data_IF_000923144195
#
_entry.id   IF_000923144195
#
_cell.length_a   1.000
_cell.length_b   1.000
_cell.length_c   1.000
_cell.angle_alpha   90.00
_cell.angle_beta   90.00
_cell.angle_gamma   90.00
#
_symmetry.space_group_name_H-M   'P 1'
#
loop_
_entity.id
_entity.type
_entity.pdbx_description
1 polymer ?
#
# COMPACT_ATOMS: atom_id res chain seq x y z
N UNK A 1 -3.27 64.53 47.20
CA UNK A 1 -2.53 65.52 46.69
C UNK A 1 -1.60 64.70 45.86
N UNK A 2 -1.13 65.03 45.28
CA UNK A 2 -1.07 66.13 44.08
C UNK A 2 -0.33 65.62 42.35
N UNK A 3 -0.97 65.68 41.59
CA UNK A 3 -0.48 65.60 40.25
C UNK A 3 1.44 65.66 39.94
N UNK A 4 1.87 65.22 39.08
CA UNK A 4 3.45 65.42 38.41
C UNK A 4 3.10 65.33 37.15
N UNK A 5 2.77 66.15 36.33
CA UNK A 5 3.23 65.65 34.91
C UNK A 5 4.47 66.51 33.97
N UNK A 6 5.18 65.35 33.47
CA UNK A 6 6.20 65.71 32.46
C UNK A 6 6.83 64.82 31.94
N UNK A 7 5.92 64.24 30.82
CA UNK A 7 6.86 63.24 29.94
C UNK A 7 6.37 63.80 28.92
N UNK A 8 7.39 64.64 27.91
CA UNK A 8 7.62 64.88 26.47
C UNK A 8 8.88 64.69 25.95
N UNK A 9 8.74 64.29 24.83
CA UNK A 9 9.90 64.24 23.74
C UNK A 9 11.13 63.65 24.10
N UNK A 10 10.97 62.22 23.65
CA UNK A 10 11.88 61.90 22.75
C UNK A 10 11.70 61.89 21.23
N UNK A 11 12.30 62.82 20.33
CA UNK A 11 11.83 62.32 18.91
C UNK A 11 12.65 61.28 18.65
N UNK A 12 12.22 60.37 18.00
CA UNK A 12 13.14 59.36 17.69
C UNK A 12 13.41 59.65 15.52
N UNK A 13 14.87 60.20 15.69
CA UNK A 13 15.15 60.87 14.41
C UNK A 13 14.68 59.71 13.12
N UNK A 14 14.27 59.96 11.79
CA UNK A 14 14.56 59.04 11.01
C UNK A 14 15.47 58.66 10.47
N UNK A 15 16.32 57.83 10.67
CA UNK A 15 17.42 57.42 9.96
C UNK A 15 16.94 56.74 8.55
N UNK A 16 16.59 57.25 7.53
CA UNK A 16 16.91 56.79 6.51
C UNK A 16 17.67 55.71 5.91
N UNK A 17 18.18 54.59 6.39
CA UNK A 17 18.74 53.33 5.47
C UNK A 17 17.74 52.23 4.41
N UNK A 18 17.94 52.39 3.30
CA UNK A 18 17.18 51.64 2.21
C UNK A 18 17.31 50.30 2.67
N UNK A 19 16.84 49.72 3.54
CA UNK A 19 16.56 48.20 4.15
C UNK A 19 15.90 47.37 3.17
N UNK A 20 16.63 46.31 1.96
CA UNK A 20 15.35 45.68 1.81
C UNK A 20 15.11 45.10 2.59
N UNK A 21 13.73 45.68 3.08
CA UNK A 21 12.29 45.23 3.69
C UNK A 21 12.32 43.60 3.21
N UNK A 22 12.84 42.59 4.11
CA UNK A 22 12.72 40.91 4.17
C UNK A 22 11.49 40.90 4.04
N UNK A 23 10.94 40.66 2.37
CA UNK A 23 9.39 40.19 1.99
C UNK A 23 9.43 39.09 3.04
N UNK A 24 7.56 38.94 3.24
CA UNK A 24 7.10 38.29 3.77
C UNK A 24 7.21 37.09 3.51
N UNK A 25 7.84 35.68 3.32
CA UNK A 25 7.93 34.18 3.15
C UNK A 25 6.54 34.11 2.26
N UNK A 26 5.30 34.16 2.89
CA UNK A 26 4.09 34.11 1.78
C UNK A 26 3.71 34.90 0.77
N UNK A 27 4.44 36.51 0.67
CA UNK A 27 4.61 37.54 -0.19
C UNK A 27 5.49 37.00 -1.20
N UNK A 28 6.61 36.26 -1.04
CA UNK A 28 7.53 35.87 -2.29
C UNK A 28 6.71 34.36 -2.87
N UNK A 29 5.68 33.91 -2.02
CA UNK A 29 5.14 32.42 -2.66
C UNK A 29 3.93 33.21 -3.28
N UNK A 30 3.13 34.22 -2.99
CA UNK A 30 2.08 34.88 -4.15
C UNK A 30 2.47 35.66 -4.95
N UNK A 31 3.84 36.25 -5.09
CA UNK A 31 4.55 36.85 -6.06
C UNK A 31 5.12 35.72 -7.46
N UNK A 32 5.77 34.74 -6.81
CA UNK A 32 5.77 33.68 -7.60
C UNK A 32 4.57 33.01 -8.15
N UNK A 33 3.54 33.14 -7.84
CA UNK A 33 2.49 32.45 -8.20
C UNK A 33 1.98 32.88 -8.97
N UNK A 34 1.75 34.31 -9.12
CA UNK A 34 1.24 35.49 -10.01
C UNK A 34 2.01 35.62 -11.20
N UNK A 35 3.60 35.77 -11.00
CA UNK A 35 4.64 35.70 -12.10
C UNK A 35 4.15 34.63 -13.09
N UNK A 36 4.08 33.44 -12.67
CA UNK A 36 3.40 32.23 -12.98
C UNK A 36 2.35 32.45 -13.85
N UNK A 37 1.41 32.82 -12.95
CA UNK A 37 -0.14 32.95 -14.13
C UNK A 37 0.35 34.21 -15.01
N UNK A 38 0.84 34.95 -15.00
CA UNK A 38 1.29 36.03 -16.21
C UNK A 38 2.24 35.28 -17.34
N UNK A 39 2.94 34.74 -17.09
CA UNK A 39 3.88 33.82 -18.00
C UNK A 39 3.29 33.20 -19.01
N UNK A 40 2.22 32.15 -18.30
CA UNK A 40 1.51 31.49 -18.88
C UNK A 40 -0.04 32.28 -19.58
N UNK A 41 -0.10 33.06 -19.36
CA UNK A 41 -1.01 33.72 -20.08
C UNK A 41 -3.02 33.66 -19.17
N UNK A 42 -2.79 32.81 -18.04
CA UNK A 42 -4.28 32.34 -17.12
C UNK A 42 -4.99 33.83 -17.07
N UNK A 43 -6.25 33.92 -17.55
CA UNK A 43 -7.37 34.94 -17.52
C UNK A 43 -7.85 35.08 -16.14
N UNK A 44 -8.13 33.71 -15.63
CA UNK A 44 -9.10 33.33 -14.36
C UNK A 44 -8.29 31.91 -13.62
N UNK A 45 -8.29 31.86 -12.78
CA UNK A 45 -7.94 30.82 -11.83
C UNK A 45 -8.88 29.78 -11.68
N UNK A 46 -9.74 29.45 -12.61
CA UNK A 46 -10.49 28.43 -13.09
C UNK A 46 -9.91 27.87 -14.65
N UNK A 47 -9.09 28.42 -14.87
CA UNK A 47 -8.73 27.72 -15.95
C UNK A 47 -7.29 26.99 -15.61
N UNK A 48 -6.80 27.45 -14.70
CA UNK A 48 -5.47 26.44 -13.99
C UNK A 48 -5.26 25.33 -13.89
N UNK A 49 -4.62 24.78 -14.43
CA UNK A 49 -4.57 22.80 -14.92
C UNK A 49 -3.08 22.85 -14.24
N UNK A 50 -1.79 23.18 -14.64
CA UNK A 50 -0.66 23.34 -13.89
C UNK A 50 -0.34 24.63 -13.41
N UNK A 51 1.16 24.49 -12.17
CA UNK A 51 1.79 25.35 -11.45
C UNK A 51 3.04 24.92 -11.38
N UNK A 52 3.68 26.14 -11.93
CA UNK A 52 5.50 25.51 -11.90
C UNK A 52 6.28 26.73 -11.20
N UNK A 53 6.36 26.46 -9.60
CA UNK A 53 6.84 26.82 -8.81
C UNK A 53 8.29 26.11 -8.23
N UNK A 54 8.66 25.98 -8.88
CA UNK A 54 10.18 25.09 -8.44
C UNK A 54 11.37 25.46 -8.49
N UNK A 55 12.54 25.49 -7.85
CA UNK A 55 13.59 26.73 -7.76
C UNK A 55 13.52 28.14 -7.35
N UNK A 56 12.58 28.67 -6.34
CA UNK A 56 11.76 29.76 -6.02
C UNK A 56 12.37 29.78 -4.74
N UNK A 57 13.84 29.01 -4.17
CA UNK A 57 13.41 29.18 -2.83
C UNK A 57 12.41 29.20 -1.52
N UNK A 58 11.42 28.86 -1.61
CA UNK A 58 9.85 28.90 -0.98
C UNK A 58 9.91 28.11 0.43
N UNK A 59 9.63 28.78 1.56
CA UNK A 59 9.71 27.79 2.51
C UNK A 59 8.39 27.70 3.01
N UNK A 60 7.55 28.80 2.19
CA UNK A 60 5.98 28.55 2.54
C UNK A 60 5.01 28.88 1.28
N UNK A 61 4.45 28.11 0.97
CA UNK A 61 3.09 28.46 -0.14
C UNK A 61 1.41 29.31 0.10
N UNK A 62 1.42 30.09 -0.64
CA UNK A 62 -0.14 30.66 -0.50
C UNK A 62 -0.75 29.41 -0.75
N UNK A 63 -1.94 29.52 -0.19
CA UNK A 63 -3.19 28.72 -0.11
C UNK A 63 -3.35 28.66 -1.46
N UNK A 64 -3.64 27.43 -1.95
CA UNK A 64 -3.86 26.90 -3.64
C UNK A 64 -5.12 26.73 -3.68
N UNK A 65 -5.82 26.66 -2.91
CA UNK A 65 -7.78 26.45 -2.80
C UNK A 65 -8.06 27.35 -3.94
N UNK A 66 -8.21 28.59 -4.31
CA UNK A 66 -8.13 29.12 -5.62
C UNK A 66 -8.61 28.17 -6.92
N UNK A 67 -7.50 27.48 -7.13
CA UNK A 67 -7.33 26.56 -8.43
C UNK A 67 -7.75 25.01 -8.25
N UNK A 68 -9.36 25.32 -8.25
CA UNK A 68 -10.32 23.85 -8.46
C UNK A 68 -9.97 22.74 -9.69
N UNK A 69 -9.17 22.91 -10.84
CA UNK A 69 -8.59 22.55 -11.69
C UNK A 69 -7.37 21.99 -12.02
N UNK A 70 -6.53 22.26 -11.14
CA UNK A 70 -5.06 21.99 -10.78
C UNK A 70 -4.92 20.59 -10.81
N UNK A 71 -4.22 19.78 -11.87
CA UNK A 71 -3.81 18.55 -12.04
C UNK A 71 -2.19 18.38 -11.75
N UNK A 72 -1.32 19.14 -12.02
CA UNK A 72 0.18 19.43 -12.14
C UNK A 72 0.59 20.92 -11.00
N UNK A 73 1.25 19.61 -10.20
CA UNK A 73 2.21 20.80 -9.24
C UNK A 73 3.37 20.56 -8.86
N UNK A 74 4.33 21.37 -9.77
CA UNK A 74 5.52 21.65 -9.03
C UNK A 74 6.23 22.55 -8.49
N UNK A 75 6.74 21.86 -7.06
CA UNK A 75 7.47 22.41 -6.09
C UNK A 75 8.91 22.04 -5.54
N UNK A 76 9.31 21.03 -6.30
CA UNK A 76 10.81 20.58 -6.44
C UNK A 76 12.00 21.83 -5.98
N UNK A 77 13.03 21.90 -5.56
CA UNK A 77 14.15 21.95 -5.19
C UNK A 77 13.85 23.77 -4.62
N UNK A 78 12.60 23.54 -3.40
CA UNK A 78 12.55 24.20 -2.88
C UNK A 78 13.23 24.18 -0.98
N UNK A 79 12.40 24.77 -0.23
CA UNK A 79 12.37 24.49 1.29
C UNK A 79 11.64 24.85 2.21
N UNK A 80 10.44 23.57 1.41
CA UNK A 80 9.39 23.73 2.21
C UNK A 80 9.23 22.87 3.87
N UNK A 81 8.86 23.05 5.16
CA UNK A 81 8.69 22.03 5.99
C UNK A 81 7.61 21.15 6.05
N UNK A 82 6.27 21.95 5.05
CA UNK A 82 5.17 20.99 5.32
C UNK A 82 3.91 21.12 4.16
N UNK A 83 2.81 20.73 4.01
CA UNK A 83 2.04 20.71 3.23
C UNK A 83 0.78 21.22 3.46
N UNK A 84 0.79 21.93 3.86
CA UNK A 84 -0.73 23.16 4.56
C UNK A 84 -1.53 24.06 3.01
N UNK A 85 -1.16 23.74 2.47
CA UNK A 85 -1.24 24.79 1.18
C UNK A 85 -2.06 24.20 -0.03
N UNK A 86 -2.96 22.84 0.12
CA UNK A 86 -3.22 22.20 -0.80
C UNK A 86 -4.97 21.65 -0.66
N UNK A 87 -5.53 23.00 0.30
CA UNK A 87 -6.75 22.43 0.67
C UNK A 87 -7.76 23.06 -0.72
N UNK A 88 -8.78 21.50 -0.57
CA UNK A 88 -9.97 21.69 -1.85
C UNK A 88 -9.30 21.26 -3.10
N UNK A 89 -7.97 20.88 -3.37
CA UNK A 89 -7.47 20.48 -5.05
C UNK A 89 -7.71 19.10 -5.20
N UNK A 90 -8.93 18.72 -5.43
CA UNK A 90 -9.47 17.64 -5.37
C UNK A 90 -9.14 16.64 -6.88
N UNK A 91 -8.69 17.96 -7.89
CA UNK A 91 -8.07 17.17 -8.84
C UNK A 91 -6.47 17.48 -9.23
N UNK A 92 -5.72 17.08 -7.84
CA UNK A 92 -4.74 17.06 -8.44
C UNK A 92 -4.39 15.97 -8.33
N UNK A 93 -3.73 15.29 -9.56
CA UNK A 93 -3.03 13.84 -9.84
C UNK A 93 -1.63 14.24 -9.87
N UNK A 94 -0.48 14.65 -10.27
CA UNK A 94 0.36 14.60 -9.77
C UNK A 94 1.71 16.18 -8.91
N UNK A 95 2.07 15.64 -7.55
CA UNK A 95 2.89 16.67 -6.99
C UNK A 95 4.34 16.50 -6.73
N UNK A 96 4.88 16.93 -6.95
CA UNK A 96 5.92 16.91 -7.26
C UNK A 96 7.03 18.55 -6.24
N UNK A 97 7.15 17.38 -4.80
CA UNK A 97 7.96 17.65 -3.28
C UNK A 97 9.40 17.19 -3.11
N UNK A 98 10.06 16.89 -4.72
CA UNK A 98 11.45 16.48 -4.07
C UNK A 98 12.27 17.16 -3.90
N UNK A 99 13.36 17.44 -3.16
CA UNK A 99 14.15 18.38 -2.76
C UNK A 99 14.03 19.62 -2.21
N UNK A 100 13.17 19.06 -0.98
CA UNK A 100 12.53 20.00 -0.21
C UNK A 100 12.76 19.21 1.30
N UNK A 101 12.63 20.37 2.80
CA UNK A 101 12.60 20.08 4.15
C UNK A 101 11.69 19.74 4.46
N UNK A 102 10.70 18.91 4.07
CA UNK A 102 9.09 18.47 4.44
C UNK A 102 9.41 17.13 5.48
N UNK A 103 9.38 17.45 6.92
CA UNK A 103 8.80 16.56 7.76
C UNK A 103 7.54 15.82 8.21
N UNK A 104 6.80 16.81 7.70
CA UNK A 104 5.46 16.26 8.02
C UNK A 104 4.33 16.14 6.80
N UNK A 105 3.69 15.34 6.01
CA UNK A 105 2.72 15.68 4.82
C UNK A 105 1.13 15.08 5.24
N UNK A 106 0.95 15.82 6.93
CA UNK A 106 -0.46 15.82 7.39
C UNK A 106 -1.44 16.91 6.03
N UNK A 107 -2.53 16.54 5.79
CA UNK A 107 -3.51 16.80 4.74
C UNK A 107 -3.32 16.29 3.29
N UNK A 108 -2.23 15.56 2.85
CA UNK A 108 -2.48 14.76 2.04
C UNK A 108 -3.74 14.12 1.76
N UNK A 109 -4.33 13.65 2.65
CA UNK A 109 -5.52 12.34 2.48
C UNK A 109 -6.50 13.46 1.69
N UNK A 110 -6.62 14.87 1.70
CA UNK A 110 -7.94 15.42 0.50
C UNK A 110 -7.42 15.31 -0.26
N UNK A 111 -6.76 14.49 -0.84
CA UNK A 111 -6.45 14.59 -2.46
C UNK A 111 -6.87 12.94 -3.34
N UNK A 112 -7.60 12.98 -3.12
CA UNK A 112 -8.33 11.86 -3.59
C UNK A 112 -8.15 11.45 -5.33
N UNK A 113 -7.46 12.24 -6.50
CA UNK A 113 -7.23 12.00 -7.54
C UNK A 113 -5.42 11.88 -7.40
N UNK A 114 -5.04 12.02 -6.44
CA UNK A 114 -3.64 11.60 -6.79
C UNK A 114 -3.00 10.28 -6.99
N UNK A 115 -2.23 10.13 -8.34
CA UNK A 115 -1.54 9.18 -8.94
C UNK A 115 0.23 9.35 -9.17
N UNK A 116 0.49 10.33 -8.90
CA UNK A 116 2.08 10.49 -8.33
C UNK A 116 2.29 11.58 -7.43
N UNK A 117 3.24 11.09 -6.22
CA UNK A 117 3.78 11.43 -5.45
C UNK A 117 5.16 11.31 -5.32
N UNK A 118 5.98 12.56 -5.43
CA UNK A 118 7.52 12.97 -5.32
C UNK A 118 8.08 13.24 -4.05
N UNK A 119 8.51 12.65 -3.01
CA UNK A 119 8.69 13.03 -1.72
C UNK A 119 10.77 12.49 -1.32
N UNK A 120 10.70 12.63 -2.31
CA UNK A 120 12.62 11.78 -2.17
C UNK A 120 13.64 12.98 -1.88
N UNK A 121 14.49 13.01 -1.36
CA UNK A 121 15.34 14.25 -0.59
C UNK A 121 14.45 14.95 0.31
N UNK A 122 13.68 14.63 1.32
CA UNK A 122 13.21 15.20 2.33
C UNK A 122 13.38 14.58 3.86
N UNK A 123 12.64 15.26 5.03
CA UNK A 123 13.31 14.98 5.92
C UNK A 123 11.97 14.63 6.93
N UNK A 124 11.22 13.24 6.23
CA UNK A 124 10.69 12.49 6.83
C UNK A 124 11.49 11.47 7.78
N UNK A 125 10.50 11.56 8.65
CA UNK A 125 11.23 10.87 9.98
C UNK A 125 10.05 9.54 10.31
N UNK A 126 9.01 9.68 10.65
CA UNK A 126 8.11 8.86 10.95
C UNK A 126 7.52 7.70 9.77
N UNK A 127 7.73 6.79 10.23
CA UNK A 127 7.10 5.61 8.89
C UNK A 127 5.36 6.03 9.18
N UNK A 128 4.92 5.88 10.14
CA UNK A 128 3.66 5.34 10.51
C UNK A 128 3.15 6.16 10.11
N UNK A 129 3.20 7.85 10.73
CA UNK A 129 2.25 8.83 10.29
C UNK A 129 2.77 9.13 9.01
N UNK A 130 3.46 9.32 8.15
CA UNK A 130 3.99 8.97 6.95
C UNK A 130 3.06 7.83 6.02
N UNK A 131 2.49 6.57 6.21
CA UNK A 131 1.63 5.53 6.18
C UNK A 131 0.25 5.93 6.44
N UNK A 132 -0.08 6.36 8.09
CA UNK A 132 -1.53 7.26 8.07
C UNK A 132 -2.13 8.20 6.95
N UNK A 133 -1.21 9.31 6.94
CA UNK A 133 -1.72 10.01 5.87
C UNK A 133 -2.05 9.37 4.16
N UNK A 134 -1.40 9.06 3.66
CA UNK A 134 -1.10 7.86 2.59
C UNK A 134 -1.99 7.09 2.60
N UNK A 135 -2.60 6.57 3.23
CA UNK A 135 -4.02 5.30 4.17
C UNK A 135 -5.13 5.93 3.58
N UNK A 136 -5.74 5.57 2.41
CA UNK A 136 -6.73 6.28 1.75
C UNK A 136 -6.90 7.14 0.52
N UNK A 137 -5.60 6.97 -0.39
CA UNK A 137 -5.20 7.38 -1.80
C UNK A 137 -5.70 6.53 -2.17
N UNK A 138 -6.40 6.04 -2.50
CA UNK A 138 -7.14 4.66 -3.71
C UNK A 138 -6.11 5.08 -5.17
N UNK A 139 -5.91 5.63 -5.45
CA UNK A 139 -5.49 6.03 -6.91
C UNK A 139 -4.07 6.12 -7.36
N UNK A 140 -3.25 6.44 -5.56
CA UNK A 140 -1.84 6.71 -5.57
C UNK A 140 -1.04 5.41 -6.27
N UNK A 141 -0.24 5.49 -7.49
CA UNK A 141 0.32 4.54 -8.14
C UNK A 141 1.68 5.02 -8.25
N UNK A 142 2.51 6.02 -8.01
CA UNK A 142 3.57 5.94 -8.22
C UNK A 142 4.07 7.47 -6.63
N UNK A 143 4.95 6.60 -6.17
CA UNK A 143 5.61 6.89 -4.57
C UNK A 143 6.81 7.28 -4.61
N UNK A 144 7.66 8.09 -4.20
CA UNK A 144 8.81 8.12 -4.25
C UNK A 144 9.59 8.84 -2.56
N UNK A 145 9.92 7.86 -2.02
CA UNK A 145 10.43 8.64 -0.65
C UNK A 145 11.38 8.61 -0.23
N UNK A 146 12.62 7.74 -1.33
CA UNK A 146 14.23 7.94 -1.21
C UNK A 146 14.53 8.71 -0.54
N UNK A 147 16.04 8.79 0.20
CA UNK A 147 16.70 9.76 0.63
C UNK A 147 15.67 10.25 1.96
N UNK A 148 14.57 9.92 2.27
CA UNK A 148 14.34 10.18 3.89
C UNK A 148 14.62 9.50 4.93
N UNK A 149 15.23 10.37 5.82
CA UNK A 149 15.39 9.75 7.13
C UNK A 149 14.50 8.63 7.51
N UNK A 150 13.08 7.90 7.10
CA UNK A 150 12.45 6.58 7.04
C UNK A 150 13.03 5.85 6.24
N UNK A 151 13.75 6.00 5.05
CA UNK A 151 14.64 5.11 4.37
C UNK A 151 15.57 4.14 5.54
N UNK A 152 15.70 4.45 6.25
CA UNK A 152 16.40 3.58 7.51
C UNK A 152 16.02 2.78 7.98
N UNK A 153 14.92 2.66 8.51
CA UNK A 153 13.77 1.70 9.27
C UNK A 153 14.59 0.00 8.76
N UNK A 154 14.40 -1.15 8.82
CA UNK A 154 14.52 -1.97 8.47
C UNK A 154 13.23 -2.61 8.21
N UNK A 155 13.50 -3.14 6.84
CA UNK A 155 11.78 -3.35 5.35
C UNK A 155 11.27 -2.46 5.58
N UNK A 156 11.58 -0.52 5.26
CA UNK A 156 10.27 0.43 5.33
C UNK A 156 9.76 0.11 3.51
N UNK A 157 10.73 -0.71 2.94
CA UNK A 157 9.98 -0.99 1.72
C UNK A 157 8.73 -1.82 1.66
N UNK A 158 9.19 -2.94 2.43
CA UNK A 158 7.89 -4.05 2.57
C UNK A 158 6.65 -3.26 3.74
N UNK A 159 7.19 -2.43 4.47
CA UNK A 159 5.95 -1.53 5.03
C UNK A 159 5.46 -1.10 4.72
N UNK A 160 5.99 -0.26 3.84
CA UNK A 160 5.50 0.83 2.67
C UNK A 160 4.15 0.14 1.44
N UNK A 161 4.77 -1.40 1.14
CA UNK A 161 3.77 -1.99 0.30
C UNK A 161 2.67 -2.58 0.29
N UNK A 162 3.11 -3.02 2.18
CA UNK A 162 1.81 -3.44 3.03
C UNK A 162 0.68 -2.29 3.14
N UNK A 163 1.52 -1.77 3.74
CA UNK A 163 0.50 -0.51 3.98
C UNK A 163 -0.39 0.23 2.90
N UNK A 164 0.05 -0.02 1.66
CA UNK A 164 -0.28 1.13 0.62
C UNK A 164 -0.14 0.39 -0.77
N UNK A 165 -1.24 -0.75 -0.97
CA UNK A 165 -1.43 -1.85 -1.25
C UNK A 165 -1.51 -1.47 -3.39
N UNK A 166 -2.00 0.28 -3.07
CA UNK A 166 -2.12 0.81 -4.59
C UNK A 166 -0.95 1.59 -5.19
N UNK A 167 -0.04 1.42 -4.77
CA UNK A 167 1.57 1.76 -5.22
C UNK A 167 1.51 0.43 -5.82
N UNK A 168 2.01 0.71 -7.26
CA UNK A 168 2.32 -0.14 -8.64
C UNK A 168 4.03 0.41 -8.28
N UNK A 169 4.74 1.21 -8.13
CA UNK A 169 6.55 1.82 -8.56
C UNK A 169 6.16 2.81 -7.38
N UNK A 170 7.45 2.35 -6.53
CA UNK A 170 7.79 2.86 -5.32
C UNK A 170 9.37 3.05 -5.52
N UNK A 171 10.08 4.22 -5.05
CA UNK A 171 11.28 4.71 -5.13
C UNK A 171 11.85 4.35 -6.59
N UNK A 172 11.04 4.33 -7.68
CA UNK A 172 12.08 4.42 -8.91
C UNK A 172 11.65 2.61 -9.10
N UNK A 173 11.57 1.62 -8.70
CA UNK A 173 11.41 0.17 -8.54
C UNK A 173 9.72 0.14 -8.76
N UNK A 174 9.56 -1.11 -9.98
CA UNK A 174 8.32 -1.42 -9.29
C UNK A 174 8.02 -2.90 -8.36
N UNK A 175 6.93 -2.83 -7.60
CA UNK A 175 6.48 -3.32 -6.90
C UNK A 175 6.23 -4.82 -7.74
N UNK A 176 6.72 -5.75 -7.25
CA UNK A 176 6.53 -7.34 -7.54
C UNK A 176 5.32 -8.21 -7.02
N UNK A 177 4.90 -8.69 -7.60
CA UNK A 177 4.02 -9.94 -6.67
C UNK A 177 4.52 -10.82 -5.60
N UNK A 178 5.86 -11.02 -5.80
CA UNK A 178 6.99 -11.55 -4.73
C UNK A 178 6.86 -10.80 -3.64
N UNK A 179 7.26 -9.21 -3.68
CA UNK A 179 7.17 -8.95 -2.59
C UNK A 179 5.77 -8.60 -1.81
N UNK A 180 5.20 -8.40 -2.63
CA UNK A 180 3.13 -8.26 -1.77
C UNK A 180 3.11 -10.02 -1.19
N UNK A 181 3.74 -10.99 -1.76
CA UNK A 181 3.20 -12.24 -1.08
C UNK A 181 4.71 -12.24 0.11
N UNK A 182 5.25 -12.14 0.20
CA UNK A 182 6.21 -12.05 1.11
C UNK A 182 5.88 -11.20 2.61
N UNK A 183 4.97 -10.07 2.49
CA UNK A 183 4.72 -9.54 3.54
C UNK A 183 3.43 -10.03 4.25
N UNK A 184 2.41 -10.82 3.51
CA UNK A 184 1.49 -11.91 3.88
C UNK A 184 2.07 -12.45 5.00
N UNK A 185 3.18 -13.26 4.71
CA UNK A 185 3.84 -14.02 5.42
C UNK A 185 4.59 -13.39 7.18
N UNK A 186 5.37 -12.26 6.97
CA UNK A 186 6.01 -11.75 7.53
C UNK A 186 4.73 -10.65 8.34
N UNK A 187 3.98 -10.29 8.23
CA UNK A 187 3.12 -9.53 8.44
C UNK A 187 1.76 -9.69 9.25
N UNK A 188 1.13 -10.49 8.53
CA UNK A 188 0.10 -11.44 8.65
C UNK A 188 -0.07 -12.71 8.38
N UNK A 189 0.71 -13.36 9.61
CA UNK A 189 0.68 -14.90 10.05
C UNK A 189 -0.89 -15.78 9.84
N UNK A 190 -1.81 -15.28 10.28
CA UNK A 190 -3.30 -15.73 10.00
C UNK A 190 -3.92 -15.74 8.78
N UNK A 191 -3.32 -14.32 8.02
CA UNK A 191 -3.86 -14.26 7.06
C UNK A 191 -2.78 -15.13 5.86
N UNK A 192 -1.69 -15.76 5.80
CA UNK A 192 -0.60 -16.26 5.80
C UNK A 192 -1.01 -17.92 5.67
N UNK A 193 -1.45 -18.15 6.52
CA UNK A 193 -2.21 -19.86 6.87
C UNK A 193 -2.84 -19.78 6.04
N UNK A 194 -4.35 -18.68 6.13
CA UNK A 194 -5.69 -18.88 5.27
C UNK A 194 -4.94 -19.25 4.10
N UNK A 195 -4.04 -18.45 3.46
CA UNK A 195 -4.01 -18.44 2.05
C UNK A 195 -2.78 -19.72 1.44
N UNK A 196 -2.49 -20.78 2.54
CA UNK A 196 -1.57 -21.57 2.29
C UNK A 196 -2.52 -23.05 2.54
N UNK A 197 -3.44 -22.63 3.28
CA UNK A 197 -4.59 -23.60 3.46
C UNK A 197 -5.51 -24.12 2.42
N UNK A 198 -5.76 -22.50 1.38
CA UNK A 198 -6.80 -22.81 0.50
C UNK A 198 -5.48 -23.05 -1.51
N UNK A 199 -4.31 -23.11 -1.12
CA UNK A 199 -3.46 -23.36 -2.26
C UNK A 199 -3.16 -25.13 -2.12
N UNK A 200 -3.54 -25.49 -1.09
CA UNK A 200 -3.47 -27.14 -1.19
C UNK A 200 -5.09 -27.76 -1.68
N UNK A 201 -5.70 -27.56 -2.90
CA UNK A 201 -6.93 -27.94 -3.17
C UNK A 201 -7.75 -27.31 -4.45
N UNK A 202 -7.21 -26.00 -4.53
CA UNK A 202 -8.18 -25.11 -5.16
C UNK A 202 -7.76 -24.32 -6.51
N UNK A 203 -7.28 -24.42 -7.16
CA UNK A 203 -7.00 -23.45 -8.73
C UNK A 203 -7.59 -21.90 -8.65
N UNK A 204 -6.80 -21.22 -7.56
CA UNK A 204 -7.25 -19.74 -8.13
C UNK A 204 -6.74 -18.97 -8.16
N UNK A 205 -6.69 -18.20 -8.98
CA UNK A 205 -5.57 -17.06 -9.98
C UNK A 205 -4.97 -16.69 -8.80
N UNK A 206 -3.50 -16.46 -8.87
CA UNK A 206 -2.49 -15.65 -7.61
C UNK A 206 -2.44 -14.28 -8.08
N UNK A 207 -3.49 -13.66 -8.92
CA UNK A 207 -3.54 -12.17 -8.92
C UNK A 207 -4.57 -11.85 -7.28
N UNK A 208 -3.69 -11.23 -6.43
CA UNK A 208 -3.97 -10.68 -5.20
C UNK A 208 -4.51 -8.95 -5.90
N UNK A 209 -6.06 -8.90 -5.19
CA UNK A 209 -6.75 -7.96 -5.90
C UNK A 209 -6.73 -7.49 -3.69
N UNK A 210 -6.77 -6.74 -3.28
CA UNK A 210 -6.82 -6.04 -2.02
C UNK A 210 -7.90 -5.24 -1.83
N UNK A 211 -9.11 -5.00 -2.23
CA UNK A 211 -10.15 -4.69 -2.66
C UNK A 211 -11.50 -5.53 -2.99
N UNK A 212 -10.79 -7.15 -2.99
CA UNK A 212 -11.97 -7.71 -3.24
C UNK A 212 -12.54 -8.35 -2.10
N UNK A 213 -13.77 -8.23 -1.42
CA UNK A 213 -14.63 -8.63 -0.62
C UNK A 213 -14.58 -10.19 -0.95
N UNK A 214 -13.83 -10.93 0.11
CA UNK A 214 -14.18 -12.59 0.30
C UNK A 214 -15.53 -12.94 0.17
N UNK A 215 -15.96 -13.52 -0.81
CA UNK A 215 -16.92 -14.04 -1.46
C UNK A 215 -16.36 -15.43 -0.81
N UNK A 216 -16.63 -16.18 0.00
CA UNK A 216 -16.74 -17.37 0.85
C UNK A 216 -17.43 -18.12 -0.53
N UNK A 217 -17.18 -19.11 -1.38
CA UNK A 217 -18.33 -20.07 -1.95
C UNK A 217 -18.66 -20.79 -0.48
N UNK A 218 -20.01 -21.02 -0.70
CA UNK A 218 -20.66 -21.34 0.59
C UNK A 218 -20.15 -22.99 0.39
N UNK A 219 -19.85 -23.21 1.28
CA UNK A 219 -19.19 -25.00 1.20
C UNK A 219 -20.33 -25.95 0.78
N UNK A 220 -19.82 -26.63 -0.51
CA UNK A 220 -20.53 -27.76 -1.00
C UNK A 220 -20.63 -28.53 -0.17
N UNK A 221 -21.70 -28.60 0.12
CA UNK A 221 -22.39 -29.81 1.29
C UNK A 221 -21.64 -31.10 0.56
N UNK A 222 -20.89 -31.72 0.80
CA UNK A 222 -20.10 -33.61 0.73
C UNK A 222 -21.72 -34.17 0.68
N UNK A 223 -21.54 -35.48 -0.46
CA UNK A 223 -22.84 -36.33 -0.49
C UNK A 223 -22.62 -36.95 0.65
N UNK A 224 -23.75 -37.43 1.44
CA UNK A 224 -24.13 -38.58 2.59
C UNK A 224 -23.21 -39.63 2.06
N UNK A 225 -22.66 -39.86 1.31
CA UNK A 225 -22.22 -40.97 1.04
C UNK A 225 -20.93 -41.21 0.82
N UNK A 226 -19.79 -39.58 1.02
CA UNK A 226 -18.82 -39.33 0.85
C UNK A 226 -17.79 -39.53 2.44
N UNK A 227 -18.01 -40.56 2.64
CA UNK A 227 -16.90 -40.96 3.92
C UNK A 227 -15.53 -40.82 3.90
N UNK A 228 -15.14 -39.72 4.11
CA UNK A 228 -13.94 -39.49 4.44
C UNK A 228 -13.33 -40.21 5.77
N UNK A 229 -12.18 -40.86 5.33
CA UNK A 229 -11.48 -41.74 6.72
C UNK A 229 -11.31 -40.95 7.70
N UNK A 230 -12.42 -40.90 9.02
CA UNK A 230 -12.35 -40.19 9.65
C UNK A 230 -10.96 -41.45 10.89
N UNK A 231 -9.90 -41.26 10.89
CA UNK A 231 -9.01 -42.38 11.83
C UNK A 231 -9.04 -41.80 13.35
N UNK A 232 -10.39 -41.16 13.59
CA UNK A 232 -10.71 -41.02 15.09
C UNK A 232 -11.89 -42.23 15.35
N UNK A 233 -11.69 -43.37 15.70
CA UNK A 233 -12.62 -44.11 16.86
C UNK A 233 -12.38 -43.78 17.88
N UNK A 234 -13.52 -42.93 18.39
CA UNK A 234 -13.21 -42.55 20.08
C UNK A 234 -14.04 -43.62 20.78
N UNK A 235 -13.15 -44.81 20.30
CA UNK A 235 -13.60 -45.99 21.81
C UNK A 235 -13.08 -45.43 23.06
N UNK A 236 -13.72 -45.14 24.46
CA UNK A 236 -13.69 -44.82 25.29
C UNK A 236 -12.85 -45.62 26.33
N UNK A 237 -11.63 -45.49 26.65
CA UNK A 237 -10.75 -46.23 27.13
C UNK A 237 -10.87 -45.86 28.64
N UNK A 238 -11.32 -46.72 29.74
CA UNK A 238 -10.83 -46.00 31.12
C UNK A 238 -9.65 -45.65 31.87
N UNK A 239 -8.32 -46.52 30.74
CA UNK A 239 -7.29 -46.64 31.55
C UNK A 239 -6.48 -45.71 30.21
N UNK A 240 -5.58 -45.43 30.34
CA UNK A 240 -4.75 -44.43 29.44
C UNK A 240 -3.45 -45.78 29.26
N UNK A 241 -3.25 -46.45 29.37
CA UNK A 241 -2.29 -47.96 28.66
C UNK A 241 -2.96 -48.27 28.33
N UNK A 242 -4.02 -48.69 28.23
CA UNK A 242 -4.79 -49.41 27.24
C UNK A 242 -5.15 -48.76 26.17
N UNK A 243 -5.32 -47.69 26.32
CA UNK A 243 -5.26 -46.87 24.57
C UNK A 243 -3.96 -46.64 24.05
N UNK A 244 -2.85 -46.76 24.76
CA UNK A 244 -1.47 -46.96 24.27
C UNK A 244 -1.24 -47.89 23.57
N UNK A 245 -1.87 -49.27 24.18
CA UNK A 245 -1.41 -50.18 23.84
C UNK A 245 -2.56 -50.64 22.47
N UNK A 246 -3.41 -50.68 22.32
CA UNK A 246 -4.35 -50.83 21.48
C UNK A 246 -4.17 -50.17 20.00
N UNK A 247 -3.57 -48.34 19.77
CA UNK A 247 -2.84 -47.39 19.29
C UNK A 247 -1.77 -48.28 18.69
N UNK A 248 -0.87 -49.11 19.74
CA UNK A 248 0.62 -49.71 18.92
C UNK A 248 0.21 -50.52 17.99
N UNK A 249 -1.05 -51.58 19.00
CA UNK A 249 -1.03 -52.65 18.37
C UNK A 249 -1.93 -52.45 16.78
N UNK A 250 -2.47 -51.17 17.02
CA UNK A 250 -3.03 -50.63 15.55
C UNK A 250 -2.06 -49.71 14.65
N UNK A 251 -0.79 -50.51 14.58
CA UNK A 251 0.43 -49.60 13.73
C UNK A 251 0.00 -49.78 12.84
N UNK A 252 -0.48 -48.64 12.16
CA UNK A 252 -0.54 -48.11 10.20
C UNK A 252 0.11 -49.33 9.92
N UNK A 253 -1.36 -50.56 8.89
CA UNK A 253 -1.25 -51.37 8.09
C UNK A 253 -0.42 -50.24 6.86
N UNK A 254 0.40 -50.37 6.07
CA UNK A 254 0.69 -49.21 5.01
C UNK A 254 0.37 -50.02 3.76
N UNK A 255 -0.93 -49.28 3.24
CA UNK A 255 -1.66 -49.76 2.19
C UNK A 255 -0.97 -49.42 0.72
N UNK A 256 0.10 -49.64 0.11
CA UNK A 256 0.47 -49.12 -1.14
C UNK A 256 -0.64 -49.68 -2.46
N UNK A 257 -1.06 -48.59 -2.95
CA UNK A 257 -2.09 -48.87 -3.90
C UNK A 257 -1.05 -48.70 -5.29
N UNK A 258 -0.71 -49.74 -6.07
CA UNK A 258 -0.61 -49.31 -7.17
C UNK A 258 -1.37 -49.76 -8.50
N UNK A 259 -1.90 -49.04 -9.47
CA UNK A 259 -2.41 -49.28 -10.54
C UNK A 259 -2.13 -49.10 -11.79
N UNK A 260 -2.15 -50.72 -12.62
CA UNK A 260 -1.03 -50.70 -13.75
C UNK A 260 -1.80 -49.72 -14.54
N UNK A 261 -1.19 -48.88 -14.88
CA UNK A 261 -1.53 -47.85 -15.87
C UNK A 261 -1.46 -47.93 -17.57
N UNK A 262 -1.21 -49.38 -17.69
CA UNK A 262 -1.27 -50.37 -18.98
C UNK A 262 -2.78 -50.14 -19.35
N UNK A 263 -3.70 -50.25 -18.38
CA UNK A 263 -5.28 -50.74 -18.42
C UNK A 263 -5.62 -49.75 -18.54
N UNK A 264 -5.24 -48.57 -18.50
CA UNK A 264 -5.60 -46.76 -18.51
C UNK A 264 -5.83 -46.40 -19.68
N UNK A 265 -7.22 -46.43 -19.91
CA UNK A 265 -6.89 -46.26 -21.51
C UNK A 265 -6.59 -44.35 -21.41
N UNK A 266 -5.56 -43.98 -22.55
CA UNK A 266 -5.72 -42.44 -22.97
C UNK A 266 -6.48 -41.96 -23.13
N UNK A 267 -6.28 -40.75 -23.35
CA UNK A 267 -7.62 -39.50 -23.90
C UNK A 267 -7.89 -39.79 -25.09
N UNK A 268 -6.70 -40.03 -26.04
CA UNK A 268 -7.59 -40.44 -27.35
C UNK A 268 -8.23 -42.11 -27.90
N UNK A 269 -7.44 -42.85 -26.71
CA UNK A 269 -8.54 -43.97 -27.21
C UNK A 269 -10.10 -44.02 -26.44
N UNK A 270 -10.25 -42.92 -25.61
CA UNK A 270 -11.22 -42.66 -25.06
C UNK A 270 -12.62 -42.06 -25.88
N UNK A 271 -12.23 -41.60 -26.98
CA UNK A 271 -12.97 -41.09 -28.29
C UNK A 271 -13.36 -42.02 -28.95
N UNK A 272 -12.58 -43.44 -28.98
CA UNK A 272 -12.81 -44.39 -30.07
C UNK A 272 -13.43 -44.97 -29.37
N UNK A 273 -14.62 -45.75 -30.00
CA UNK A 273 -15.89 -45.99 -28.98
C UNK A 273 -15.99 -47.81 -29.23
N UNK A 274 -14.37 -48.46 -29.74
CA UNK A 274 -15.04 -49.78 -30.61
C UNK A 274 -13.89 -50.85 -29.58
N UNK A 275 -13.50 -50.21 -28.06
CA UNK A 275 -12.72 -51.02 -27.20
C UNK A 275 -13.50 -51.36 -26.20
N UNK A 276 -13.60 -52.44 -25.71
CA UNK A 276 -14.00 -53.39 -24.34
C UNK A 276 -13.05 -53.24 -23.69
N UNK A 277 -12.94 -52.04 -22.69
CA UNK A 277 -12.10 -51.80 -22.16
C UNK A 277 -12.62 -53.04 -20.90
N UNK A 278 -11.57 -53.70 -20.92
CA UNK A 278 -11.16 -54.93 -19.57
C UNK A 278 -11.20 -53.90 -18.20
N UNK A 279 -11.71 -54.30 -16.63
CA UNK A 279 -11.51 -53.41 -15.46
C UNK A 279 -10.36 -53.30 -15.54
N UNK A 280 -10.36 -51.87 -14.67
CA UNK A 280 -8.61 -51.45 -14.33
C UNK A 280 -7.92 -52.51 -13.31
N UNK A 281 -6.87 -52.93 -13.24
CA UNK A 281 -6.18 -53.53 -12.76
C UNK A 281 -6.08 -52.88 -11.34
N UNK A 282 -6.47 -52.63 -10.21
CA UNK A 282 -5.63 -52.23 -8.65
C UNK A 282 -4.94 -52.84 -8.20
N UNK A 283 -3.53 -53.02 -7.52
CA UNK A 283 -3.26 -53.86 -6.52
C UNK A 283 -2.83 -53.25 -5.07
N UNK A 284 -3.37 -53.87 -4.18
CA UNK A 284 -3.71 -53.27 -2.95
C UNK A 284 -2.05 -54.00 -1.94
N UNK A 285 -1.33 -53.70 -1.85
CA UNK A 285 -0.44 -54.51 -0.89
C UNK A 285 -0.58 -53.68 0.41
N UNK A 286 -0.83 -54.50 1.07
CA UNK A 286 -0.69 -54.25 2.57
C UNK A 286 -0.27 -54.72 3.74
N UNK A 287 1.28 -53.91 3.94
CA UNK A 287 2.04 -53.73 5.15
C UNK A 287 1.66 -54.38 6.50
N UNK A 288 1.68 -54.69 7.45
CA UNK A 288 1.46 -54.89 8.82
C UNK A 288 2.76 -55.01 9.11
#
# INVERSE_FOLDING_TARGET
MTWDPNHLNCAVQRTTSLGKVAEAPLEISSRAVEDQLKIRGHKRDADVFELFLSQKGLTEVIDLSRFKKLKYLWLHHNKLHGITFLTRNYCLAELYLNNNAIFDIEGLHCLPSLHILLLHHNELTNIDATVKELKGMLNLKTLSLYQNPLCQYNLYRLYIIYHLPGVELLDGNQVTEKERRSMITIFNHKKAHIVQSIAFGGKVDASWDPRSPFKQKPAQRVPSDFAFANNVDKTMFNDPEDAVFVRSMKRSAMAITSLNWDTVPTREEKYLEEKDIGPTQMLTVTLR
#
